data_IF_155243846420
#
_entry.id   IF_155243846420
#
_cell.length_a   1.000
_cell.length_b   1.000
_cell.length_c   1.000
_cell.angle_alpha   90.00
_cell.angle_beta   90.00
_cell.angle_gamma   90.00
#
_symmetry.space_group_name_H-M   'P 1'
#
loop_
_entity.id
_entity.type
_entity.pdbx_description
1 polymer ?
#
# COMPACT_ATOMS: atom_id res chain seq x y z
N UNK A 1 -20.59 22.44 0.06
CA UNK A 1 -20.58 21.55 -1.39
C UNK A 1 -19.04 20.82 -1.35
N UNK A 2 -18.50 20.71 -0.32
CA UNK A 2 -16.75 20.25 -0.45
C UNK A 2 -16.78 18.83 -0.28
N UNK A 3 -17.48 18.10 0.93
CA UNK A 3 -17.95 16.62 0.93
C UNK A 3 -17.78 15.61 -0.18
N UNK A 4 -18.97 16.22 -1.41
CA UNK A 4 -19.03 15.40 -2.14
C UNK A 4 -17.49 14.87 -3.35
N UNK A 5 -17.37 16.04 -3.63
CA UNK A 5 -15.86 16.48 -4.49
C UNK A 5 -14.68 15.87 -3.79
N UNK A 6 -13.88 15.75 -2.75
CA UNK A 6 -13.37 15.08 -1.80
C UNK A 6 -13.71 13.62 -2.15
N UNK A 7 -14.91 13.12 -1.93
CA UNK A 7 -15.17 11.79 -1.93
C UNK A 7 -14.74 11.11 -3.49
N UNK A 8 -15.38 11.49 -4.40
CA UNK A 8 -14.99 11.33 -5.81
C UNK A 8 -13.32 11.30 -6.18
N UNK A 9 -12.42 12.33 -5.70
CA UNK A 9 -11.37 12.46 -6.04
C UNK A 9 -10.78 11.29 -5.17
N UNK A 10 -11.32 10.63 -3.55
CA UNK A 10 -10.73 9.90 -3.12
C UNK A 10 -11.12 8.70 -4.11
N UNK A 11 -11.92 8.05 -4.26
CA UNK A 11 -12.12 7.16 -5.31
C UNK A 11 -11.29 6.61 -7.12
N UNK A 12 -11.21 8.29 -7.40
CA UNK A 12 -10.63 8.00 -8.37
C UNK A 12 -9.17 7.36 -7.94
N UNK A 13 -8.41 8.03 -6.95
CA UNK A 13 -7.17 7.78 -6.39
C UNK A 13 -7.18 6.02 -6.11
N UNK A 14 -8.32 5.77 -5.29
CA UNK A 14 -8.38 4.22 -5.36
C UNK A 14 -8.34 3.34 -6.38
N UNK A 15 -9.21 3.55 -7.52
CA UNK A 15 -9.64 2.98 -8.21
C UNK A 15 -7.79 3.44 -9.32
N UNK A 16 -7.46 4.41 -9.10
CA UNK A 16 -5.91 4.03 -9.42
C UNK A 16 -4.77 3.04 -9.20
N UNK A 17 -5.31 2.91 -8.17
CA UNK A 17 -4.20 1.86 -7.43
C UNK A 17 -4.60 0.20 -7.65
N UNK A 18 -6.02 -0.26 -8.55
CA UNK A 18 -6.19 -1.17 -8.95
C UNK A 18 -5.27 -1.68 -9.95
N UNK A 19 -5.39 -3.13 -10.21
CA UNK A 19 -4.65 -4.04 -11.13
C UNK A 19 -3.45 -4.67 -10.47
N UNK A 20 -2.54 -4.89 -11.29
CA UNK A 20 -1.44 -6.09 -11.01
C UNK A 20 -0.07 -5.05 -10.59
N UNK A 21 1.05 -4.67 -9.64
CA UNK A 21 1.95 -4.69 -9.33
C UNK A 21 2.82 -5.17 -8.87
N UNK A 22 4.12 -5.00 -9.78
CA UNK A 22 5.37 -5.39 -9.12
C UNK A 22 6.72 -4.68 -8.65
N UNK A 23 7.43 -4.65 -8.07
CA UNK A 23 8.59 -4.52 -8.25
C UNK A 23 9.53 -4.61 -6.75
N UNK A 24 11.26 -4.08 -6.81
CA UNK A 24 11.96 -4.24 -5.81
C UNK A 24 10.87 -3.71 -4.42
N UNK A 25 12.06 -3.96 -3.39
CA UNK A 25 11.53 -3.10 -2.35
C UNK A 25 13.06 -3.24 -1.29
N UNK A 26 13.45 -2.08 -0.46
CA UNK A 26 14.33 -2.94 0.96
C UNK A 26 13.68 -2.26 1.78
N UNK A 27 14.67 -2.77 3.19
CA UNK A 27 14.63 -2.57 4.23
C UNK A 27 15.60 -1.58 4.87
N UNK A 28 15.70 -0.36 4.68
CA UNK A 28 15.90 1.17 4.80
C UNK A 28 16.59 1.25 5.91
N UNK A 29 15.87 0.46 7.18
CA UNK A 29 16.56 1.06 8.65
C UNK A 29 16.44 -0.40 8.90
N UNK A 30 17.04 -0.17 10.72
CA UNK A 30 16.98 -1.27 11.45
C UNK A 30 18.13 -2.67 11.44
N UNK A 31 17.45 -3.68 12.13
CA UNK A 31 18.36 -5.00 12.20
C UNK A 31 18.73 -5.64 11.19
N UNK A 32 17.54 -5.19 10.08
CA UNK A 32 17.12 -6.27 8.70
C UNK A 32 17.74 -5.48 7.74
N UNK A 33 18.45 -4.45 7.80
CA UNK A 33 18.82 -3.02 6.79
C UNK A 33 19.76 -3.90 5.65
N UNK A 34 19.34 -3.06 4.60
CA UNK A 34 20.17 -3.51 3.11
C UNK A 34 19.40 -4.74 2.66
N UNK A 35 18.33 -5.57 3.11
CA UNK A 35 17.58 -7.00 2.93
C UNK A 35 16.90 -6.38 1.57
N UNK A 36 16.87 -7.04 0.51
CA UNK A 36 16.42 -6.75 -0.47
C UNK A 36 15.40 -7.77 -0.95
N UNK A 37 14.25 -7.61 -1.28
CA UNK A 37 12.93 -8.19 -2.40
C UNK A 37 12.50 -7.71 -3.07
N UNK A 38 11.16 -8.44 -3.74
CA UNK A 38 10.28 -8.06 -4.63
C UNK A 38 9.08 -8.29 -4.47
N UNK A 39 8.16 -7.82 -4.71
CA UNK A 39 6.94 -7.71 -4.35
C UNK A 39 5.84 -7.84 -5.74
N UNK A 40 5.45 -8.64 -5.72
CA UNK A 40 3.85 -8.87 -6.67
C UNK A 40 2.66 -8.70 -5.79
N UNK A 41 1.52 -7.27 -6.26
CA UNK A 41 0.49 -7.00 -5.99
C UNK A 41 -0.53 -7.21 -6.54
N UNK A 42 -1.87 -7.40 -5.97
CA UNK A 42 -3.55 -7.19 -7.18
C UNK A 42 -3.70 -6.26 -6.06
N UNK A 43 -4.12 -5.09 -7.30
CA UNK A 43 -5.02 -3.83 -6.12
C UNK A 43 -6.56 -4.62 -6.71
N UNK A 44 -7.49 -4.44 -6.02
CA UNK A 44 -9.42 -4.02 -6.38
C UNK A 44 -9.71 -3.27 -5.64
N UNK A 45 -10.62 -2.36 -6.12
CA UNK A 45 -11.30 -1.61 -5.12
C UNK A 45 -12.65 -2.47 -4.75
N UNK A 46 -13.10 -2.30 -3.56
CA UNK A 46 -14.74 -2.57 -3.00
C UNK A 46 -15.59 -2.34 -3.84
N UNK A 47 -16.74 -2.29 -4.97
CA UNK A 47 -17.35 -1.68 -5.79
C UNK A 47 -17.91 -1.15 -5.47
N UNK A 48 -18.71 -0.92 -4.08
CA UNK A 48 -19.71 -0.14 -3.45
C UNK A 48 -18.97 1.06 -2.32
N UNK A 49 -17.67 0.68 -2.05
CA UNK A 49 -16.97 1.85 -1.06
C UNK A 49 -15.84 2.13 -1.79
N UNK A 50 -15.52 3.70 -1.48
CA UNK A 50 -14.69 4.03 -1.45
C UNK A 50 -13.43 3.36 -0.77
N UNK A 51 -12.55 2.71 -1.55
CA UNK A 51 -10.92 1.89 -0.98
C UNK A 51 -10.59 1.38 -1.66
N UNK A 52 -9.51 0.36 -1.08
CA UNK A 52 -8.85 -0.38 -2.27
C UNK A 52 -8.29 -1.59 -1.22
N UNK A 53 -7.79 -2.50 -1.77
CA UNK A 53 -7.20 -3.95 -1.18
C UNK A 53 -5.99 -4.03 -2.00
N UNK A 54 -4.69 -4.56 -1.18
CA UNK A 54 -3.64 -4.80 -2.57
C UNK A 54 -2.90 -6.08 -1.64
N UNK A 55 -3.18 -6.97 -2.36
CA UNK A 55 -3.22 -8.72 -1.75
C UNK A 55 -2.13 -9.19 -2.55
N UNK A 56 -1.06 -9.93 -1.78
CA UNK A 56 0.05 -10.02 -2.57
C UNK A 56 1.00 -10.49 -1.95
N UNK A 57 2.40 -11.10 -2.83
CA UNK A 57 3.33 -11.31 -1.85
C UNK A 57 5.14 -10.49 -1.98
N UNK A 58 5.53 -10.44 -0.86
CA UNK A 58 7.14 -10.13 -0.83
C UNK A 58 7.89 -11.30 -1.06
N UNK A 59 8.86 -11.63 -1.81
CA UNK A 59 9.74 -12.46 -2.18
C UNK A 59 11.17 -11.42 -1.84
N UNK A 60 11.82 -12.86 -0.75
CA UNK A 60 13.20 -12.72 -0.26
C UNK A 60 14.55 -13.68 -0.59
N UNK A 61 15.10 -14.04 -1.69
CA UNK A 61 15.62 -15.18 -2.08
C UNK A 61 14.51 -16.47 -2.45
N UNK A 62 14.96 -17.15 -1.34
CA UNK A 62 13.89 -18.73 -1.64
C UNK A 62 12.21 -18.47 -0.65
N UNK A 63 12.64 -17.55 -0.13
CA UNK A 63 11.44 -17.57 1.08
C UNK A 63 10.59 -16.18 0.63
N UNK A 64 8.82 -16.71 0.51
CA UNK A 64 8.11 -15.55 0.32
C UNK A 64 7.21 -15.47 1.34
N UNK A 65 6.91 -14.32 1.64
CA UNK A 65 5.86 -13.94 2.56
C UNK A 65 4.80 -13.13 1.88
N UNK A 66 3.61 -13.63 2.49
CA UNK A 66 2.00 -13.19 1.87
C UNK A 66 2.12 -11.60 2.78
N UNK A 67 1.74 -10.58 1.40
CA UNK A 67 1.41 -9.05 2.37
C UNK A 67 0.33 -8.29 1.81
N UNK A 68 -0.76 -8.03 2.99
CA UNK A 68 -1.67 -7.73 2.47
C UNK A 68 -1.97 -6.22 2.84
N UNK A 69 -2.95 -5.19 1.87
CA UNK A 69 -3.19 -4.08 2.69
C UNK A 69 -4.51 -4.08 2.58
N UNK A 70 -5.95 -3.34 3.47
CA UNK A 70 -7.18 -3.19 2.80
C UNK A 70 -7.53 -2.01 3.58
N UNK A 71 -7.84 -1.09 2.85
CA UNK A 71 -8.14 0.18 3.35
C UNK A 71 -9.71 1.07 2.32
N UNK A 72 -10.98 0.79 3.93
CA UNK A 72 -12.45 1.32 3.33
C UNK A 72 -12.63 3.00 4.09
N UNK A 73 -13.17 3.84 3.13
CA UNK A 73 -13.43 5.08 3.88
C UNK A 73 -14.85 5.32 4.60
N UNK A 74 -14.65 5.67 5.71
CA UNK A 74 -15.89 5.11 7.16
C UNK A 74 -15.79 6.16 7.85
N UNK A 75 -17.14 7.11 7.17
CA UNK A 75 -17.34 8.57 7.85
C UNK A 75 -16.20 9.40 7.07
N UNK A 76 -15.87 10.35 7.51
CA UNK A 76 -14.99 11.15 7.40
C UNK A 76 -13.51 10.99 7.28
N UNK A 77 -12.82 9.64 7.38
CA UNK A 77 -11.42 9.02 7.81
C UNK A 77 -11.84 7.93 6.89
N UNK A 78 -11.00 6.99 6.85
CA UNK A 78 -10.48 5.49 6.00
C UNK A 78 -9.99 4.62 7.74
N UNK A 79 -10.21 3.72 7.22
CA UNK A 79 -9.86 2.03 8.07
C UNK A 79 -9.78 0.92 7.30
N UNK A 80 -9.04 0.09 7.87
CA UNK A 80 -8.73 -0.80 7.25
C UNK A 80 -7.25 -1.97 8.13
N UNK A 81 -6.68 -2.60 7.20
CA UNK A 81 -5.87 -3.51 8.02
C UNK A 81 -4.38 -3.71 6.88
N UNK A 82 -3.29 -3.82 7.74
CA UNK A 82 -2.08 -4.26 7.12
C UNK A 82 -2.08 -5.39 7.25
N UNK A 83 -1.19 -6.18 7.17
CA UNK A 83 -0.61 -7.96 7.14
C UNK A 83 -2.17 -8.48 8.54
N UNK A 84 -3.19 -8.84 7.90
CA UNK A 84 -4.09 -9.27 8.73
C UNK A 84 -4.64 -8.32 10.10
N UNK A 85 -4.22 -7.30 9.84
CA UNK A 85 -4.61 -6.42 11.05
C UNK A 85 -3.73 -6.57 12.25
N UNK A 86 -4.22 -5.87 13.53
CA UNK A 86 -3.75 -5.96 14.48
C UNK A 86 -3.87 -7.11 15.69
N UNK A 87 -5.27 -7.87 15.05
CA UNK A 87 -5.19 -9.17 15.47
C UNK A 87 -4.72 -10.13 15.42
N UNK A 88 -4.18 -9.65 13.85
CA UNK A 88 -3.32 -10.84 13.64
C UNK A 88 -1.62 -10.79 13.34
N UNK A 89 -0.83 -10.60 12.28
CA UNK A 89 0.86 -10.71 12.33
C UNK A 89 0.97 -9.10 11.91
N UNK A 90 0.20 -8.25 11.70
CA UNK A 90 -0.45 -6.57 11.30
C UNK A 90 -0.68 -5.84 11.92
N UNK A 91 -0.87 -4.01 11.22
CA UNK A 91 -1.37 -3.46 11.97
C UNK A 91 -2.68 -2.67 11.32
N UNK A 92 -3.63 -2.10 12.13
CA UNK A 92 -4.97 -1.75 11.92
C UNK A 92 -4.36 -0.41 11.25
N UNK A 93 -4.95 0.10 10.06
CA UNK A 93 -5.26 1.32 9.41
C UNK A 93 -6.12 2.08 10.71
N UNK A 94 -5.80 2.75 11.34
CA UNK A 94 -6.98 3.95 11.93
C UNK A 94 -7.51 5.37 11.76
N UNK A 95 -6.53 5.52 10.70
CA UNK A 95 -6.68 7.14 9.93
C UNK A 95 -5.95 6.78 8.45
N UNK A 96 -6.36 7.83 7.75
CA UNK A 96 -5.94 8.43 6.33
C UNK A 96 -5.84 9.15 5.48
N UNK A 97 -5.25 9.79 5.05
CA UNK A 97 -5.49 10.84 4.03
C UNK A 97 -5.45 11.14 2.40
N UNK A 98 -6.14 10.99 1.65
CA UNK A 98 -5.71 11.21 0.17
C UNK A 98 -5.22 12.85 0.05
N UNK A 99 -4.22 12.87 -0.60
CA UNK A 99 -4.00 14.33 -1.33
C UNK A 99 -2.73 13.80 -2.37
N UNK A 100 -4.36 13.93 -3.44
CA UNK A 100 -3.88 14.32 -4.97
C UNK A 100 -3.48 12.43 -5.05
N UNK A 101 -2.09 12.66 -5.69
CA UNK A 101 -1.77 11.23 -6.14
C UNK A 101 -1.06 10.42 -4.74
N UNK A 102 -0.99 10.93 -3.84
CA UNK A 102 -0.76 10.29 -2.42
C UNK A 102 -1.48 9.95 -1.51
N UNK A 103 -1.21 8.74 -1.04
CA UNK A 103 -2.20 8.49 0.25
C UNK A 103 -1.14 8.52 1.91
N UNK A 104 -1.53 8.78 2.80
CA UNK A 104 -1.08 8.79 3.85
C UNK A 104 -1.73 7.81 5.35
N UNK A 105 -1.79 6.39 6.00
CA UNK A 105 -2.15 6.03 6.08
C UNK A 105 -1.55 5.43 7.68
N UNK A 106 -2.31 5.88 8.80
CA UNK A 106 -1.80 6.12 9.87
C UNK A 106 -1.68 4.33 10.61
N UNK A 107 -0.81 3.58 10.70
CA UNK A 107 -1.32 2.13 11.74
C UNK A 107 -0.75 2.18 12.48
N UNK A 108 -1.44 1.25 13.75
CA UNK A 108 -1.09 0.73 14.82
C UNK A 108 -1.32 -0.42 15.39
N UNK A 109 -0.32 -0.77 16.35
CA UNK A 109 -0.90 -1.95 17.02
C UNK A 109 -0.36 -2.07 18.38
N UNK A 110 -1.10 -2.41 19.50
CA UNK A 110 -1.01 -1.95 20.83
C UNK A 110 0.04 -0.20 20.95
N UNK A 111 1.17 -0.48 21.55
CA UNK A 111 2.08 0.74 21.64
C UNK A 111 3.28 1.19 20.34
N UNK A 112 2.55 -0.16 19.19
CA UNK A 112 3.40 0.60 17.90
C UNK A 112 2.89 1.35 16.99
N UNK A 113 3.33 2.66 16.95
CA UNK A 113 2.43 3.56 15.79
C UNK A 113 3.58 3.19 14.49
N UNK A 114 2.96 3.53 13.20
CA UNK A 114 3.66 3.69 12.14
C UNK A 114 2.91 4.66 11.33
N UNK A 115 3.00 4.49 9.66
CA UNK A 115 2.80 5.22 8.92
C UNK A 115 2.92 4.64 7.79
N UNK A 116 2.32 4.16 6.69
CA UNK A 116 2.08 4.02 5.00
C UNK A 116 1.96 5.27 4.10
N UNK A 117 3.00 5.69 3.56
CA UNK A 117 2.65 6.64 2.22
C UNK A 117 3.14 5.82 1.19
N UNK A 118 1.44 5.51 0.27
CA UNK A 118 1.61 5.37 -1.09
C UNK A 118 1.16 6.61 -2.38
N UNK A 119 2.69 6.62 -3.11
CA UNK A 119 2.31 7.44 -3.72
C UNK A 119 2.72 7.03 -5.36
N UNK A 120 1.82 7.67 -6.07
CA UNK A 120 1.54 7.48 -7.28
C UNK A 120 2.56 8.20 -8.05
N UNK A 121 3.99 8.21 -8.80
CA UNK A 121 4.97 8.59 -9.77
C UNK A 121 4.15 9.22 -10.78
N UNK A 122 3.61 8.04 -11.41
CA UNK A 122 2.72 7.80 -12.66
C UNK A 122 1.88 6.84 -12.73
N UNK A 123 0.83 7.13 -13.62
CA UNK A 123 0.03 5.63 -13.46
C UNK A 123 0.20 4.34 -13.69
N UNK A 124 1.36 4.10 -13.85
CA UNK A 124 2.27 2.86 -13.65
C UNK A 124 3.43 2.45 -12.81
N UNK A 125 3.85 4.02 -12.17
CA UNK A 125 4.69 3.51 -11.33
C UNK A 125 4.12 4.12 -9.83
N UNK A 126 4.78 3.47 -8.77
CA UNK A 126 3.93 3.89 -7.61
C UNK A 126 5.08 3.61 -6.40
N UNK A 127 5.19 4.06 -5.45
CA UNK A 127 6.53 4.58 -4.61
C UNK A 127 5.70 4.18 -3.12
N UNK A 128 5.76 3.17 -2.45
CA UNK A 128 5.35 2.71 -1.03
C UNK A 128 6.38 2.78 -0.13
N UNK A 129 6.70 3.62 0.91
CA UNK A 129 7.19 3.62 2.25
C UNK A 129 6.56 3.26 3.53
N UNK A 130 7.12 2.60 4.19
CA UNK A 130 6.33 1.97 5.06
C UNK A 130 7.52 2.63 6.60
N UNK A 131 6.78 3.43 7.62
CA UNK A 131 7.90 3.94 8.43
C UNK A 131 7.50 3.47 9.98
N UNK A 132 8.13 3.30 11.01
CA UNK A 132 7.42 3.27 12.48
C UNK A 132 7.98 4.65 13.32
N UNK A 133 7.22 4.43 14.48
CA UNK A 133 7.93 5.94 15.33
C UNK A 133 8.57 4.76 16.33
N UNK A 134 9.83 5.74 16.49
CA UNK A 134 10.90 5.36 17.61
C UNK A 134 10.67 6.72 18.02
N UNK A 135 11.21 6.32 19.65
CA UNK A 135 10.46 8.20 20.39
C UNK A 135 9.66 8.76 19.60
N UNK A 136 10.22 10.29 19.13
CA UNK A 136 9.76 11.49 18.87
C UNK A 136 9.44 11.39 17.46
N UNK A 137 10.27 10.47 16.49
CA UNK A 137 10.15 10.45 15.14
C UNK A 137 10.12 9.30 14.45
N UNK A 138 9.44 9.68 13.08
CA UNK A 138 8.80 8.60 12.42
C UNK A 138 10.22 7.91 11.32
N UNK A 139 10.30 6.79 11.64
CA UNK A 139 11.71 6.27 10.89
C UNK A 139 11.00 5.51 9.76
N UNK A 140 11.33 5.63 8.21
CA UNK A 140 10.86 4.55 7.00
C UNK A 140 11.80 3.35 7.55
N UNK A 141 11.33 2.28 7.56
CA UNK A 141 11.86 0.86 7.22
C UNK A 141 12.03 0.47 6.01
N UNK A 142 10.88 0.38 5.22
CA UNK A 142 10.52 -0.06 4.27
C UNK A 142 10.63 0.66 3.30
N UNK A 143 11.20 0.90 1.98
CA UNK A 143 10.55 1.28 0.49
C UNK A 143 10.75 0.19 -0.36
N UNK A 144 9.67 0.44 -1.33
CA UNK A 144 9.32 -0.54 -2.21
C UNK A 144 9.01 0.63 -3.77
N UNK A 145 9.34 0.81 -4.99
CA UNK A 145 9.17 0.86 -5.91
C UNK A 145 8.28 -0.14 -6.70
N UNK A 146 6.75 -0.25 -7.21
CA UNK A 146 6.19 -0.38 -7.84
C UNK A 146 6.22 -0.22 -9.72
N UNK A 147 6.19 -1.45 -10.37
CA UNK A 147 5.82 -0.87 -11.60
C UNK A 147 4.55 -2.02 -12.05
N UNK A 148 3.14 -1.44 -12.61
CA UNK A 148 2.35 -1.69 -13.59
C UNK A 148 2.74 -2.56 -14.17
N UNK A 149 2.22 -4.29 -14.00
CA UNK A 149 2.47 -5.13 -14.70
C UNK A 149 1.48 -5.70 -15.99
N UNK A 150 -0.41 -5.21 -15.45
CA UNK A 150 -1.27 -5.49 -16.67
C UNK A 150 -0.91 -5.04 -17.59
N UNK A 151 -0.21 -4.23 -18.44
CA UNK A 151 0.46 -3.48 -19.77
C UNK A 151 1.27 -4.49 -20.58
N UNK A 152 1.98 -5.50 -20.07
CA UNK A 152 2.71 -6.50 -20.60
C UNK A 152 2.36 -7.76 -20.62
N UNK A 153 1.81 -8.16 -21.95
CA UNK A 153 1.80 -9.38 -22.60
C UNK A 153 1.09 -10.75 -23.02
N UNK A 154 -0.55 -10.10 -23.42
CA UNK A 154 -0.92 -11.26 -24.40
C UNK A 154 -0.68 -10.39 -25.77
N UNK A 155 0.65 -10.52 -26.36
CA UNK A 155 1.37 -10.42 -27.78
C UNK A 155 2.48 -10.98 -28.07
N UNK A 156 1.80 -12.21 -28.10
CA UNK A 156 3.06 -13.36 -28.92
C UNK A 156 2.72 -14.59 -28.59
N UNK A 157 1.65 -15.08 -29.24
CA UNK A 157 1.28 -16.29 -29.83
C UNK A 157 0.67 -16.17 -31.48
N UNK A 158 1.61 -16.35 -32.25
CA UNK A 158 1.33 -16.17 -33.92
C UNK A 158 0.75 -17.76 -33.87
N UNK A 159 -0.12 -18.38 -34.45
CA UNK A 159 0.03 -19.59 -34.47
C UNK A 159 1.27 -20.22 -36.08
#
# INVERSE_FOLDING_TARGET
MEGAVAADRDHEFFRSLSGEWSGPGEIVAGKYKGTKFVCNFTGETPGARVGVTLDGSCRVGIFSQKMQASIEKRGRGYRGKFLDGAKGKGLDVVSGNVDGQRVVLSLVRNKLRGAMLARLASKDAMNVTVSVKVDKKMVPVIGMSLKRVDDRATGSIKR
#
